data_IF_954771976828
#
_entry.id   IF_954771976828
#
_cell.length_a   1.000
_cell.length_b   1.000
_cell.length_c   1.000
_cell.angle_alpha   90.00
_cell.angle_beta   90.00
_cell.angle_gamma   90.00
#
_symmetry.space_group_name_H-M   'P 1'
#
loop_
_entity.id
_entity.type
_entity.pdbx_description
1 polymer ?
#
# COMPACT_ATOMS: atom_id res chain seq x y z
N UNK A 1 24.40 -4.24 -12.19
CA UNK A 1 25.42 -5.46 -11.71
C UNK A 1 24.21 -5.96 -10.46
N UNK A 2 23.92 -7.08 -10.77
CA UNK A 2 23.08 -7.96 -9.36
C UNK A 2 23.85 -8.06 -8.20
N UNK A 3 23.74 -7.68 -7.08
CA UNK A 3 24.24 -7.76 -5.98
C UNK A 3 24.03 -9.44 -5.75
N UNK A 4 24.94 -10.11 -5.57
CA UNK A 4 25.67 -11.52 -5.56
C UNK A 4 24.66 -11.66 -3.62
N UNK A 5 24.81 -11.15 -2.95
CA UNK A 5 23.63 -11.38 -1.92
C UNK A 5 22.13 -11.56 -2.23
N UNK A 6 22.05 -10.53 -3.48
CA UNK A 6 20.43 -10.89 -3.83
C UNK A 6 19.78 -11.98 -4.29
N UNK A 7 20.83 -12.77 -5.52
CA UNK A 7 20.64 -13.81 -5.79
C UNK A 7 21.12 -15.00 -4.33
N UNK A 8 21.59 -14.84 -4.10
CA UNK A 8 21.75 -15.98 -2.98
C UNK A 8 20.30 -15.94 -1.36
N UNK A 9 20.20 -14.56 -1.38
CA UNK A 9 18.77 -14.41 -0.84
C UNK A 9 17.57 -15.34 -1.54
N UNK A 10 17.24 -14.61 -2.82
CA UNK A 10 16.24 -15.25 -3.49
C UNK A 10 16.43 -16.84 -3.44
N UNK A 11 17.04 -17.35 -3.47
CA UNK A 11 17.38 -18.80 -3.77
C UNK A 11 17.39 -19.50 -2.49
N UNK A 12 17.44 -18.84 -1.14
CA UNK A 12 17.41 -19.21 -0.24
C UNK A 12 16.04 -19.68 0.63
N UNK A 13 15.11 -18.31 0.10
CA UNK A 13 13.91 -17.73 0.79
C UNK A 13 12.91 -17.90 -0.40
N UNK A 14 13.15 -17.99 -1.63
CA UNK A 14 12.09 -18.30 -2.90
C UNK A 14 10.96 -16.79 -2.76
N UNK A 15 11.02 -15.92 -2.73
CA UNK A 15 10.09 -15.15 -2.10
C UNK A 15 10.45 -13.45 -2.27
N UNK A 16 11.22 -13.14 -3.52
CA UNK A 16 11.83 -12.27 -3.95
C UNK A 16 11.63 -12.32 -5.77
N UNK A 17 10.66 -11.17 -5.90
CA UNK A 17 10.32 -10.95 -7.22
C UNK A 17 11.28 -9.94 -7.64
N UNK A 18 11.96 -10.34 -9.31
CA UNK A 18 12.98 -9.37 -9.33
C UNK A 18 12.45 -9.20 -10.74
N UNK A 19 13.14 -7.94 -11.44
CA UNK A 19 12.49 -7.19 -12.13
C UNK A 19 12.65 -6.22 -12.89
N UNK A 20 12.75 -6.40 -14.51
CA UNK A 20 14.03 -5.27 -14.74
C UNK A 20 13.83 -3.94 -15.08
N UNK A 21 13.87 -3.16 -13.89
CA UNK A 21 13.50 -1.89 -14.49
C UNK A 21 14.98 -0.97 -12.77
N UNK A 22 14.48 0.49 -12.91
CA UNK A 22 15.57 0.70 -12.27
C UNK A 22 15.00 1.22 -11.11
N UNK A 23 15.07 0.49 -10.14
CA UNK A 23 14.25 1.11 -8.83
C UNK A 23 14.76 2.70 -8.16
N UNK A 24 13.90 3.21 -8.16
CA UNK A 24 13.76 4.67 -7.69
C UNK A 24 12.64 5.04 -7.12
N UNK A 25 12.32 6.29 -6.29
CA UNK A 25 11.08 6.62 -5.89
C UNK A 25 10.19 6.99 -7.11
N UNK A 26 10.67 7.80 -7.88
CA UNK A 26 10.46 7.85 -9.43
C UNK A 26 9.61 7.13 -10.04
N UNK A 27 9.85 5.69 -10.01
CA UNK A 27 9.41 4.63 -10.73
C UNK A 27 8.98 3.83 -9.45
N UNK A 28 8.50 4.29 -8.44
CA UNK A 28 7.60 3.58 -7.95
C UNK A 28 6.16 2.83 -8.25
N UNK A 29 5.47 3.99 -9.45
CA UNK A 29 4.30 3.76 -10.14
C UNK A 29 4.54 2.39 -10.58
N UNK A 30 5.77 2.47 -11.32
CA UNK A 30 6.13 0.82 -12.42
C UNK A 30 6.22 -0.26 -11.69
N UNK A 31 6.79 0.18 -10.18
CA UNK A 31 7.23 -0.88 -9.47
C UNK A 31 5.29 -1.48 -8.79
N UNK A 32 4.94 -0.84 -8.98
CA UNK A 32 3.36 -1.20 -8.10
C UNK A 32 2.72 -1.96 -9.36
N UNK A 33 2.58 -1.62 -10.61
CA UNK A 33 2.20 -1.99 -11.34
C UNK A 33 2.53 -3.49 -11.86
N UNK A 34 4.08 -3.56 -11.98
CA UNK A 34 4.42 -4.63 -11.92
C UNK A 34 4.38 -5.72 -10.88
N UNK A 35 3.48 -5.37 -9.51
CA UNK A 35 3.49 -6.23 -8.58
C UNK A 35 2.40 -6.20 -8.97
N UNK A 36 1.09 -5.88 -8.85
CA UNK A 36 -0.26 -6.34 -9.27
C UNK A 36 -0.37 -7.41 -10.36
N UNK A 37 0.39 -7.17 -11.80
CA UNK A 37 0.14 -7.90 -12.58
C UNK A 37 1.04 -8.79 -12.30
N UNK A 38 1.84 -9.48 -11.37
CA UNK A 38 2.53 -10.70 -11.28
C UNK A 38 1.42 -10.98 -10.42
N UNK A 39 0.59 -10.42 -9.11
CA UNK A 39 -0.25 -11.35 -8.56
C UNK A 39 -1.42 -11.43 -9.75
N UNK A 40 -1.77 -10.71 -10.27
CA UNK A 40 -2.74 -10.91 -11.40
C UNK A 40 -2.76 -12.27 -11.99
N UNK A 41 -1.41 -12.80 -12.67
CA UNK A 41 -1.02 -13.83 -13.43
C UNK A 41 -0.45 -15.14 -12.55
N UNK A 42 0.42 -15.11 -11.76
CA UNK A 42 0.33 -15.93 -10.77
C UNK A 42 -0.16 -15.99 -9.52
N UNK A 43 -1.37 -15.66 -9.19
CA UNK A 43 -2.03 -15.93 -7.79
C UNK A 43 -3.56 -15.70 -7.97
N UNK A 44 -4.32 -16.49 -9.13
CA UNK A 44 -5.38 -16.14 -9.44
C UNK A 44 -6.79 -16.90 -8.38
N UNK A 45 -6.14 -17.32 -7.22
CA UNK A 45 -6.83 -18.55 -6.05
C UNK A 45 -6.97 -17.50 -5.10
N UNK A 46 -6.45 -15.78 -4.79
CA UNK A 46 -5.80 -15.35 -4.14
C UNK A 46 -7.31 -14.60 -3.84
N UNK A 47 -7.98 -14.27 -2.40
CA UNK A 47 -9.00 -13.04 -2.16
C UNK A 47 -8.67 -11.78 -2.58
N UNK A 48 -7.33 -11.11 -1.67
CA UNK A 48 -6.73 -10.43 -1.96
C UNK A 48 -5.41 -9.85 -2.11
N UNK A 49 -4.86 -9.07 -2.34
CA UNK A 49 -3.60 -8.61 -2.31
C UNK A 49 -3.54 -7.39 -1.77
N UNK A 50 -2.34 -7.31 -0.84
CA UNK A 50 -1.96 -6.11 -0.04
C UNK A 50 -0.33 -5.37 -0.57
N UNK A 51 -0.66 -4.29 -0.83
CA UNK A 51 0.54 -3.42 -1.00
C UNK A 51 0.90 -2.57 0.40
N UNK A 52 2.42 -2.97 0.73
CA UNK A 52 3.08 -2.17 1.79
C UNK A 52 4.16 -1.96 1.72
N UNK A 53 4.90 -0.87 2.73
CA UNK A 53 5.78 -0.11 2.18
C UNK A 53 6.52 -1.19 3.86
N UNK A 54 8.31 -1.38 3.72
CA UNK A 54 9.03 -2.09 4.01
C UNK A 54 9.59 -1.68 5.78
N UNK A 55 9.18 0.07 5.94
CA UNK A 55 9.50 0.65 7.39
C UNK A 55 7.88 0.97 8.14
N UNK A 56 6.80 -0.51 7.73
CA UNK A 56 5.32 -0.71 8.15
C UNK A 56 5.20 -1.43 9.35
N UNK A 57 4.52 -1.69 10.62
CA UNK A 57 4.27 -2.27 11.17
C UNK A 57 2.76 -2.96 10.67
N UNK A 58 2.54 -4.02 10.58
CA UNK A 58 1.73 -4.64 10.22
C UNK A 58 0.55 -5.84 11.13
N UNK A 59 -0.24 -5.21 11.70
CA UNK A 59 -0.94 -6.90 12.11
C UNK A 59 -1.56 -7.20 11.49
N UNK A 60 -1.16 -8.62 10.90
CA UNK A 60 -1.91 -9.41 10.34
C UNK A 60 -2.96 -10.41 10.70
N UNK A 61 -3.29 -10.42 12.13
CA UNK A 61 -4.13 -11.54 12.91
C UNK A 61 -5.18 -10.31 13.05
N UNK A 62 -5.50 -8.94 12.85
CA UNK A 62 -6.34 -8.00 12.46
C UNK A 62 -7.06 -7.96 11.58
N UNK A 63 -6.04 -7.43 10.43
CA UNK A 63 -5.79 -7.52 9.31
C UNK A 63 -6.90 -9.00 8.62
N UNK A 64 -6.66 -10.20 8.95
CA UNK A 64 -7.11 -11.18 8.32
C UNK A 64 -8.33 -11.53 8.96
N UNK A 65 -8.66 -10.90 9.76
CA UNK A 65 -10.37 -10.76 11.01
C UNK A 65 -10.71 -9.35 9.88
N UNK A 66 -10.76 -8.87 9.67
CA UNK A 66 -11.40 -7.54 8.94
C UNK A 66 -11.62 -8.40 7.75
N UNK A 67 -10.61 -8.71 6.88
CA UNK A 67 -10.79 -9.23 5.38
C UNK A 67 -12.20 -10.22 5.31
N UNK A 68 -12.28 -10.57 6.16
CA UNK A 68 -13.63 -11.61 6.06
C UNK A 68 -14.75 -10.94 6.13
N UNK A 69 -14.86 -9.72 6.30
CA UNK A 69 -16.41 -9.48 6.40
C UNK A 69 -16.18 -7.95 5.34
N UNK A 70 -15.27 -7.89 4.24
CA UNK A 70 -14.63 -7.01 3.05
C UNK A 70 -15.93 -7.34 1.96
N UNK A 71 -15.98 -6.95 1.02
CA UNK A 71 -16.18 -7.49 -0.62
C UNK A 71 -14.87 -8.12 -1.34
N UNK A 72 -15.26 -8.53 -1.83
CA UNK A 72 -14.26 -10.25 -2.71
C UNK A 72 -13.81 -9.07 -3.57
N UNK A 73 -14.46 -8.19 -4.48
CA UNK A 73 -14.64 -7.97 -5.93
C UNK A 73 -14.91 -6.01 -5.94
N UNK A 74 -14.10 -5.52 -6.98
CA UNK A 74 -13.63 -4.16 -6.98
C UNK A 74 -13.77 -3.63 -5.43
N UNK A 75 -12.85 -4.19 -4.88
CA UNK A 75 -12.97 -3.51 -3.16
C UNK A 75 -11.05 -3.36 -3.12
N UNK A 76 -11.17 -2.03 -2.51
CA UNK A 76 -9.48 -1.71 -1.96
C UNK A 76 -9.73 -0.71 -0.77
N UNK A 77 -8.48 -1.11 0.45
CA UNK A 77 -8.82 -0.02 1.30
C UNK A 77 -7.68 0.28 2.24
N UNK A 78 -7.48 1.57 2.58
CA UNK A 78 -6.44 1.76 3.49
C UNK A 78 -6.40 2.92 3.97
N UNK A 79 -5.73 4.10 4.25
CA UNK A 79 -5.56 5.39 4.31
C UNK A 79 -6.14 6.26 3.27
N UNK A 80 -7.47 6.33 3.02
CA UNK A 80 -7.77 6.70 2.37
C UNK A 80 -8.06 8.41 2.32
N UNK A 81 -7.28 9.52 0.99
CA UNK A 81 -6.98 10.69 0.88
C UNK A 81 -7.85 11.01 -0.14
N UNK A 82 -9.05 12.06 0.08
CA UNK A 82 -9.77 13.26 -0.80
C UNK A 82 -9.84 14.15 -0.81
N UNK A 83 -8.68 14.91 -0.30
CA UNK A 83 -8.60 16.00 -0.39
C UNK A 83 -6.88 16.33 -1.00
N UNK A 84 -6.44 15.18 -1.77
CA UNK A 84 -5.15 15.61 -2.09
C UNK A 84 -5.41 16.81 -3.45
N UNK A 85 -3.67 17.31 -3.53
CA UNK A 85 -3.75 18.35 -4.28
C UNK A 85 -1.96 18.53 -4.78
N UNK A 86 -1.95 18.35 -6.09
CA UNK A 86 -0.73 18.23 -6.82
C UNK A 86 0.40 19.65 -5.93
N UNK A 87 1.55 19.26 -5.55
CA UNK A 87 2.80 20.06 -5.28
C UNK A 87 3.63 20.68 -6.06
N UNK A 88 3.07 21.79 -6.73
CA UNK A 88 3.59 22.65 -7.74
C UNK A 88 4.61 23.49 -7.42
N UNK A 89 5.37 22.94 -6.37
CA UNK A 89 6.76 23.48 -5.65
C UNK A 89 7.97 22.69 -6.10
N UNK A 90 8.76 23.04 -6.95
CA UNK A 90 9.70 22.33 -7.44
C UNK A 90 10.72 21.42 -6.57
N UNK A 91 10.86 22.01 -5.71
CA UNK A 91 11.80 21.88 -4.23
C UNK A 91 11.03 20.36 -3.42
N UNK A 92 9.75 20.06 -3.55
CA UNK A 92 9.03 19.16 -2.91
C UNK A 92 9.14 18.32 -3.54
N UNK A 93 9.73 16.77 -2.86
CA UNK A 93 9.87 15.71 -2.91
C UNK A 93 8.56 14.88 -3.79
N UNK A 94 7.65 15.47 -3.71
CA UNK A 94 6.66 15.39 -4.37
C UNK A 94 5.71 16.29 -5.58
N UNK A 95 6.56 17.12 -6.03
CA UNK A 95 6.19 17.66 -6.99
C UNK A 95 6.12 17.18 -8.05
N UNK A 96 4.71 17.85 -8.41
CA UNK A 96 4.21 17.46 -10.08
C UNK A 96 3.92 18.77 -10.90
N UNK A 97 4.33 18.61 -12.04
CA UNK A 97 4.69 20.03 -13.29
C UNK A 97 2.57 19.68 -13.27
N UNK A 98 2.18 21.50 -13.77
CA UNK A 98 0.87 20.93 -14.37
C UNK A 98 1.06 20.84 -16.33
N UNK A 99 2.22 20.22 -16.48
CA UNK A 99 2.14 19.70 -17.91
C UNK A 99 2.04 18.34 -17.55
N UNK A 100 2.89 17.57 -16.62
CA UNK A 100 2.44 15.89 -16.36
C UNK A 100 1.14 16.09 -15.63
N UNK A 101 0.82 17.09 -14.60
CA UNK A 101 -0.87 16.64 -14.55
C UNK A 101 -1.85 18.30 -14.16
N UNK A 102 -2.57 18.26 -14.82
CA UNK A 102 -3.27 20.01 -15.13
C UNK A 102 -4.34 20.19 -14.76
N UNK A 103 -4.95 18.63 -13.82
CA UNK A 103 -6.22 19.36 -13.08
C UNK A 103 -5.17 20.01 -11.22
N UNK A 104 -6.25 20.58 -10.83
CA UNK A 104 -5.83 21.06 -9.73
C UNK A 104 -5.75 20.36 -8.29
N UNK A 105 -6.67 19.04 -8.68
CA UNK A 105 -7.32 18.05 -7.42
C UNK A 105 -6.82 16.63 -8.14
N UNK A 106 -6.42 15.80 -6.81
CA UNK A 106 -6.72 13.98 -7.20
C UNK A 106 -8.03 13.48 -6.91
N UNK A 107 -7.72 12.70 -7.91
CA UNK A 107 -8.85 11.80 -7.57
C UNK A 107 -9.16 11.06 -5.89
N UNK A 108 -10.21 10.48 -5.05
CA UNK A 108 -9.84 9.73 -3.95
C UNK A 108 -8.85 8.52 -4.58
N UNK A 109 -7.64 8.25 -3.56
CA UNK A 109 -6.81 7.53 -3.60
C UNK A 109 -6.60 6.90 -1.75
N UNK A 110 -5.81 5.91 -1.88
CA UNK A 110 -5.34 4.85 -0.67
C UNK A 110 -3.73 5.63 -0.41
N UNK A 111 -3.54 6.22 0.46
CA UNK A 111 -1.80 6.24 0.57
C UNK A 111 -1.12 5.11 0.57
N UNK A 112 0.60 5.86 0.17
CA UNK A 112 1.04 4.41 -0.36
C UNK A 112 1.86 3.70 0.66
N UNK A 113 1.82 4.17 1.93
CA UNK A 113 2.35 3.59 2.85
C UNK A 113 1.82 1.79 3.31
N UNK A 114 0.75 1.60 2.91
CA UNK A 114 0.06 0.54 2.66
C UNK A 114 -1.66 0.55 2.43
N UNK A 115 -1.89 -0.75 1.22
CA UNK A 115 -3.14 -0.42 1.22
C UNK A 115 -3.85 -2.01 0.94
N UNK A 116 -4.95 -2.37 0.76
CA UNK A 116 -5.51 -4.13 0.62
C UNK A 116 -6.50 -3.83 -0.56
N UNK A 117 -6.63 -4.26 -1.66
CA UNK A 117 -7.26 -4.60 -2.74
C UNK A 117 -7.84 -6.06 -2.91
N UNK A 118 -9.05 -6.09 -3.68
CA UNK A 118 -9.27 -7.41 -4.37
C UNK A 118 -8.67 -7.78 -5.34
N UNK A 119 -8.35 -9.33 -5.29
CA UNK A 119 -7.74 -9.61 -6.46
C UNK A 119 -7.96 -9.25 -8.00
N UNK A 120 -9.77 -8.99 -8.34
CA UNK A 120 -10.00 -8.92 -9.47
C UNK A 120 -9.60 -7.35 -9.65
N UNK A 121 -8.95 -6.33 -8.81
CA UNK A 121 -8.86 -4.94 -9.03
C UNK A 121 -7.52 -5.39 -9.38
N UNK A 122 -6.37 -5.78 -9.19
CA UNK A 122 -4.99 -6.09 -9.51
C UNK A 122 -5.06 -6.12 -10.88
N UNK A 123 -5.73 -6.88 -11.92
CA UNK A 123 -5.88 -7.01 -13.26
C UNK A 123 -6.06 -5.76 -14.30
N UNK A 124 -7.33 -4.83 -13.19
CA UNK A 124 -8.44 -4.15 -13.82
C UNK A 124 -7.77 -2.85 -13.51
N UNK A 125 -6.60 -2.60 -12.41
CA UNK A 125 -5.89 -1.10 -12.31
C UNK A 125 -4.73 -1.49 -13.96
N UNK A 126 -4.15 -2.55 -13.83
CA UNK A 126 -3.07 -2.74 -15.23
C UNK A 126 -3.78 -2.23 -16.47
N UNK A 127 -5.30 -2.79 -16.65
CA UNK A 127 -5.52 -2.36 -17.96
C UNK A 127 -6.08 -1.01 -17.77
N UNK A 128 -6.51 -0.56 -17.16
CA UNK A 128 -7.07 1.05 -16.56
C UNK A 128 -5.30 1.81 -16.68
N UNK A 129 -4.08 1.64 -16.26
CA UNK A 129 -3.25 2.50 -16.31
C UNK A 129 -2.64 2.59 -17.66
N UNK A 130 -3.13 1.76 -18.30
CA UNK A 130 -2.94 2.13 -20.13
C UNK A 130 -3.61 3.70 -21.00
N UNK A 131 -4.50 3.98 -20.29
CA UNK A 131 -4.78 5.18 -20.77
C UNK A 131 -4.55 6.64 -19.76
N UNK A 132 -3.52 6.32 -19.00
CA UNK A 132 -2.81 7.35 -18.19
C UNK A 132 -1.57 7.58 -18.55
N UNK A 133 -0.25 8.54 -18.68
CA UNK A 133 0.61 9.05 -18.87
C UNK A 133 1.23 8.65 -16.79
N UNK A 134 2.14 7.62 -16.84
CA UNK A 134 2.93 7.60 -15.54
C UNK A 134 3.19 8.41 -15.19
N UNK A 135 2.84 8.82 -13.75
CA UNK A 135 3.30 9.88 -12.66
C UNK A 135 4.24 9.41 -11.43
N UNK A 136 5.55 10.24 -11.00
CA UNK A 136 5.90 9.86 -10.25
C UNK A 136 5.46 10.02 -8.70
N UNK A 137 3.86 9.65 -8.63
CA UNK A 137 3.35 9.57 -7.07
C UNK A 137 2.23 7.92 -7.22
N UNK A 138 2.99 7.18 -6.89
CA UNK A 138 2.14 5.46 -7.27
C UNK A 138 0.99 5.73 -6.67
N UNK A 139 0.50 6.05 -4.92
CA UNK A 139 -0.39 6.14 -4.82
C UNK A 139 -1.64 6.92 -5.63
N UNK A 140 -1.67 8.12 -5.98
CA UNK A 140 -2.51 8.91 -6.31
C UNK A 140 -2.70 8.36 -7.85
N UNK A 141 -1.49 7.77 -8.51
CA UNK A 141 -1.49 6.88 -9.65
C UNK A 141 -2.52 5.88 -9.98
N UNK A 142 -2.52 5.43 -9.06
CA UNK A 142 -3.47 4.04 -8.41
C UNK A 142 -5.21 4.49 -8.21
N UNK A 143 -5.07 6.05 -7.45
CA UNK A 143 -6.45 6.70 -7.11
C UNK A 143 -7.01 7.53 -9.31
N UNK A 144 -5.95 7.18 -9.57
CA UNK A 144 -6.37 7.29 -11.07
C UNK A 144 -6.75 6.88 -11.95
N UNK A 145 -6.44 5.42 -12.01
CA UNK A 145 -7.00 4.25 -12.28
C UNK A 145 -8.11 3.53 -11.65
N UNK A 146 -8.38 4.57 -10.12
CA UNK A 146 -10.27 3.75 -9.30
C UNK A 146 -11.05 4.52 -9.97
N UNK A 147 -10.13 5.84 -10.56
CA UNK A 147 -11.36 7.34 -11.17
C UNK A 147 -12.30 6.42 -12.33
N UNK A 148 -10.93 5.74 -13.30
CA UNK A 148 -11.90 5.34 -14.42
C UNK A 148 -12.44 3.89 -14.91
N UNK A 149 -12.06 2.83 -13.24
CA UNK A 149 -13.09 1.65 -13.06
C UNK A 149 -13.93 1.90 -12.67
N UNK A 150 -14.56 3.30 -12.04
CA UNK A 150 -15.38 4.13 -11.36
C UNK A 150 -15.82 3.00 -10.11
N UNK A 151 -14.34 2.85 -8.81
CA UNK A 151 -13.84 2.23 -7.92
C UNK A 151 -14.10 3.06 -6.52
N UNK A 152 -14.52 3.08 -5.78
CA UNK A 152 -14.23 4.30 -5.02
C UNK A 152 -13.45 3.41 -3.66
N UNK A 153 -11.93 4.15 -2.82
CA UNK A 153 -11.82 3.51 -1.91
C UNK A 153 -12.44 3.50 -0.80
N UNK A 154 -12.74 2.25 0.16
CA UNK A 154 -13.49 2.00 1.41
C UNK A 154 -12.39 2.60 2.54
N UNK A 155 -12.95 3.33 3.21
CA UNK A 155 -12.24 4.01 4.57
C UNK A 155 -12.78 2.94 5.59
N UNK A 156 -11.20 2.36 6.10
CA UNK A 156 -11.43 1.23 7.22
C UNK A 156 -11.25 2.12 8.47
N UNK A 157 -12.35 1.91 9.53
CA UNK A 157 -12.49 2.38 10.71
C UNK A 157 -12.75 1.65 11.82
N UNK A 158 -12.09 1.92 12.70
CA UNK A 158 -12.76 1.58 14.24
C UNK A 158 -13.28 2.63 14.82
N UNK A 159 -15.19 2.35 15.16
CA UNK A 159 -16.08 3.06 15.68
C UNK A 159 -15.87 3.03 17.28
N UNK A 160 -15.06 2.09 18.06
CA UNK A 160 -14.74 2.80 19.62
C UNK A 160 -13.36 2.43 19.80
N UNK A 161 -13.36 3.56 20.66
CA UNK A 161 -14.24 4.42 21.43
C UNK A 161 -14.63 5.71 20.54
N UNK A 162 -13.36 6.09 19.61
CA UNK A 162 -13.67 6.88 18.57
C UNK A 162 -13.11 6.94 17.13
N UNK A 163 -14.01 7.34 16.15
CA UNK A 163 -13.41 7.44 15.21
C UNK A 163 -12.39 7.29 14.57
N UNK A 164 -11.78 6.29 14.28
CA UNK A 164 -9.79 6.21 14.10
C UNK A 164 -9.53 5.33 12.88
N UNK A 165 -9.06 6.03 11.68
CA UNK A 165 -8.22 4.63 10.74
C UNK A 165 -7.71 3.82 11.25
N UNK A 166 -8.12 2.67 10.76
CA UNK A 166 -7.39 0.95 11.03
C UNK A 166 -6.27 1.55 9.97
N UNK A 167 -5.66 2.24 9.57
CA UNK A 167 -4.09 2.59 8.46
C UNK A 167 -3.58 3.57 8.95
N UNK A 168 -3.23 3.86 10.12
CA UNK A 168 -2.54 4.91 10.96
C UNK A 168 -1.10 4.85 9.75
N UNK A 169 -0.65 6.42 9.26
CA UNK A 169 0.06 6.59 8.38
C UNK A 169 0.95 7.96 9.43
N UNK A 170 0.53 8.15 10.74
CA UNK A 170 1.64 9.10 11.39
C UNK A 170 2.53 7.64 11.98
N UNK A 171 3.67 8.79 12.25
CA UNK A 171 4.71 7.79 12.86
C UNK A 171 4.23 7.85 14.24
N UNK A 172 4.29 6.52 15.05
CA UNK A 172 3.95 6.15 16.49
C UNK A 172 4.77 5.62 17.03
N UNK A 173 4.97 5.92 18.30
CA UNK A 173 5.88 4.85 18.86
C UNK A 173 4.85 3.66 19.90
N UNK A 174 5.65 2.60 19.05
CA UNK A 174 5.33 1.04 19.66
C UNK A 174 4.57 1.22 21.20
N UNK A 175 3.37 0.49 20.59
CA UNK A 175 2.30 0.34 22.13
C UNK A 175 1.53 -1.03 21.82
N UNK A 176 1.92 -1.70 22.43
CA UNK A 176 1.43 -2.95 22.17
C UNK A 176 -0.41 -3.14 21.89
N UNK A 177 -0.64 -2.72 23.10
CA UNK A 177 -2.36 -2.49 22.96
C UNK A 177 -2.91 -1.33 22.38
N UNK A 178 -2.95 -0.35 21.48
CA UNK A 178 -2.54 0.49 20.56
C UNK A 178 -2.40 -0.25 19.38
N UNK A 179 -1.44 -1.03 19.14
CA UNK A 179 -1.25 -1.48 17.86
C UNK A 179 -2.20 -2.65 17.47
N UNK A 180 -2.99 -3.48 18.76
CA UNK A 180 -3.43 -4.49 18.32
C UNK A 180 -4.59 -4.03 17.82
N UNK A 181 -5.42 -2.91 18.13
CA UNK A 181 -6.20 -2.18 17.51
C UNK A 181 -6.41 -1.53 16.04
N UNK A 182 -4.93 -1.31 15.48
CA UNK A 182 -4.68 -0.64 14.14
C UNK A 182 -4.15 -2.03 13.16
N UNK A 183 -4.38 -1.63 12.12
CA UNK A 183 -4.52 -2.52 11.23
C UNK A 183 -2.43 -2.47 10.51
N UNK A 184 -2.12 -1.04 10.20
CA UNK A 184 -0.83 -0.93 9.71
C UNK A 184 -0.64 0.27 10.68
N UNK A 185 0.83 0.59 11.10
CA UNK A 185 1.32 1.50 11.72
C UNK A 185 3.00 2.47 10.89
N UNK A 186 3.37 3.54 10.51
CA UNK A 186 4.09 3.84 9.77
C UNK A 186 5.00 4.23 10.71
N UNK A 187 6.62 4.31 10.47
CA UNK A 187 7.70 5.01 10.74
C UNK A 187 8.98 4.28 11.35
N UNK A 188 8.90 2.66 11.03
CA UNK A 188 10.05 1.92 11.84
C UNK A 188 10.77 1.41 10.97
N UNK A 189 12.14 1.20 11.97
CA UNK A 189 13.62 0.85 11.10
C UNK A 189 13.35 -0.78 11.31
N UNK A 190 13.65 -1.84 10.37
CA UNK A 190 14.10 -2.85 10.17
C UNK A 190 14.33 -3.51 11.76
N UNK A 191 14.92 -2.70 12.63
CA UNK A 191 15.68 -3.54 14.09
C UNK A 191 14.01 -3.22 14.77
N UNK A 192 13.66 -2.26 14.36
CA UNK A 192 12.33 -1.65 15.34
C UNK A 192 11.11 -2.42 15.53
N UNK A 193 11.13 -2.99 13.91
CA UNK A 193 9.62 -3.97 13.40
C UNK A 193 10.57 -4.94 14.06
N UNK A 194 11.20 -5.84 14.16
CA UNK A 194 11.93 -6.76 14.62
C UNK A 194 11.40 -6.98 16.41
N UNK A 195 11.56 -6.13 16.71
CA UNK A 195 11.34 -5.73 18.49
C UNK A 195 10.08 -6.16 18.55
N UNK A 196 9.54 -4.71 17.75
CA UNK A 196 7.79 -4.72 18.22
C UNK A 196 7.50 -6.18 17.72
N UNK A 197 7.53 -6.95 16.85
CA UNK A 197 6.65 -7.91 16.28
C UNK A 197 6.93 -9.06 17.25
N UNK A 198 8.44 -9.49 17.19
CA UNK A 198 8.68 -10.22 18.90
C UNK A 198 7.91 -9.98 20.06
N UNK A 199 7.31 -8.76 20.55
CA UNK A 199 6.73 -8.25 21.56
C UNK A 199 5.37 -8.51 21.50
N UNK A 200 4.75 -8.56 20.47
CA UNK A 200 3.32 -8.70 19.48
C UNK A 200 2.97 -9.73 19.37
N UNK A 201 3.18 -10.96 19.13
CA UNK A 201 3.09 -12.06 18.93
C UNK A 201 2.63 -12.67 20.07
N UNK A 202 3.94 -12.29 21.21
CA UNK A 202 3.08 -12.79 22.64
C UNK A 202 2.31 -12.18 23.37
N UNK A 203 1.66 -11.19 22.70
CA UNK A 203 1.00 -10.19 23.96
C UNK A 203 -0.17 -9.80 23.47
N UNK A 204 -0.38 -9.84 22.12
CA UNK A 204 -1.14 -9.11 21.72
C UNK A 204 -3.04 -9.52 22.44
N UNK A 205 -2.73 -10.55 22.16
CA UNK A 205 -4.31 -11.05 22.66
C UNK A 205 -4.71 -10.73 24.81
N UNK A 206 -3.48 -10.49 25.61
CA UNK A 206 -3.83 -9.51 26.35
C UNK A 206 -4.01 -7.92 26.46
N UNK A 207 -4.47 -7.62 25.42
CA UNK A 207 -5.50 -6.25 25.00
C UNK A 207 -6.48 -6.45 24.62
#
# INVERSE_FOLDING_TARGET
>A
FLALSEVKESKNYGDIIQINFIDSYQNLTIKTLMMMRWLDVHCPQTRYGMKVDADIFVNVFYLKDYLKFCPRRSFITGSVINDGAPRRNSESKWHLSEQEYPEDTFPPYVSGAGYVFSWDLAGRICLASRFFRAIPLEDVYVGLCLRLLEVRPEYAYSLVPLVTSLFEVRNLEYDRCRFAKLIIVNGFSPSKLIEAWRDFTHGNANC
#
